data_IF_348942588501
#
_entry.id   IF_348942588501
#
_cell.length_a   1.000
_cell.length_b   1.000
_cell.length_c   1.000
_cell.angle_alpha   90.00
_cell.angle_beta   90.00
_cell.angle_gamma   90.00
#
_symmetry.space_group_name_H-M   'P 1'
#
loop_
_entity.id
_entity.type
_entity.pdbx_description
1 polymer ?
#
# COMPACT_ATOMS: atom_id res chain seq x y z
N UNK A 1 62.87 -45.01 20.37
CA UNK A 1 62.08 -46.39 20.44
C UNK A 1 60.80 -45.96 20.15
N UNK A 2 60.60 -46.26 18.57
CA UNK A 2 59.29 -47.16 18.29
C UNK A 2 58.19 -45.89 18.30
N UNK A 3 57.86 -45.02 17.21
CA UNK A 3 57.67 -44.81 15.74
C UNK A 3 56.33 -45.87 15.24
N UNK A 4 55.66 -45.60 14.52
CA UNK A 4 54.30 -46.16 13.45
C UNK A 4 53.56 -45.39 13.67
N UNK A 5 52.35 -45.13 12.62
CA UNK A 5 52.93 -44.28 11.35
C UNK A 5 50.55 -44.52 10.63
N UNK A 6 50.56 -43.46 10.13
CA UNK A 6 49.32 -43.07 9.83
C UNK A 6 49.93 -44.21 7.79
N UNK A 7 49.17 -44.66 6.88
CA UNK A 7 48.05 -43.71 6.04
C UNK A 7 47.19 -44.44 5.85
N UNK A 8 46.36 -44.39 4.70
CA UNK A 8 45.01 -43.13 4.65
C UNK A 8 43.68 -43.84 3.87
N UNK A 9 43.01 -43.24 3.23
CA UNK A 9 41.34 -42.93 3.04
C UNK A 9 40.99 -44.02 1.71
N UNK A 10 39.71 -44.34 2.08
CA UNK A 10 38.91 -45.06 1.57
C UNK A 10 37.43 -44.54 1.12
N UNK A 11 37.33 -43.62 -0.17
CA UNK A 11 36.38 -43.94 -1.23
C UNK A 11 34.69 -43.70 -0.96
N UNK A 12 34.30 -42.80 -0.84
CA UNK A 12 32.57 -42.58 -1.26
C UNK A 12 32.34 -43.49 -2.03
N UNK A 13 31.30 -44.32 -1.99
CA UNK A 13 30.25 -44.51 -2.86
C UNK A 13 28.76 -43.27 -2.71
N UNK A 14 29.08 -42.56 -3.78
CA UNK A 14 28.12 -43.09 -4.81
C UNK A 14 26.52 -42.89 -4.70
N UNK A 15 26.00 -42.02 -4.45
CA UNK A 15 24.55 -41.60 -5.09
C UNK A 15 23.64 -42.74 -4.87
N UNK A 16 22.91 -43.52 -3.49
CA UNK A 16 21.89 -43.94 -3.58
C UNK A 16 20.72 -43.25 -3.32
N UNK A 17 20.03 -42.65 -4.71
CA UNK A 17 18.92 -42.02 -4.83
C UNK A 17 17.29 -42.58 -3.82
N UNK A 18 17.13 -42.05 -2.86
CA UNK A 18 16.10 -42.71 -2.34
C UNK A 18 14.57 -42.61 -3.26
N UNK A 19 13.95 -43.65 -3.54
CA UNK A 19 12.89 -43.64 -4.61
C UNK A 19 11.46 -43.28 -3.47
N UNK A 20 11.40 -41.94 -4.34
CA UNK A 20 9.88 -41.27 -3.84
C UNK A 20 9.08 -42.15 -3.71
N UNK A 21 7.85 -42.11 -2.51
CA UNK A 21 7.04 -43.83 -2.95
C UNK A 21 6.00 -42.85 -4.04
N UNK A 22 5.99 -44.03 -5.30
CA UNK A 22 5.43 -44.20 -6.70
C UNK A 22 3.75 -44.29 -6.11
N UNK A 23 2.97 -43.07 -6.02
CA UNK A 23 2.11 -42.57 -5.81
C UNK A 23 0.73 -43.80 -7.49
N UNK A 24 -0.04 -44.07 -7.21
CA UNK A 24 -0.56 -45.18 -8.52
C UNK A 24 -0.78 -43.47 -9.29
N UNK A 25 -0.42 -43.12 -9.98
CA UNK A 25 -1.50 -42.88 -11.36
C UNK A 25 -2.54 -43.38 -11.96
N UNK A 26 -3.37 -42.92 -11.16
CA UNK A 26 -4.64 -43.59 -11.62
C UNK A 26 -4.60 -42.53 -12.81
N UNK A 27 -4.14 -43.39 -14.34
CA UNK A 27 -4.52 -43.26 -15.64
C UNK A 27 -6.31 -43.31 -15.57
N UNK A 28 -6.91 -41.73 -15.25
CA UNK A 28 -8.64 -41.29 -15.76
C UNK A 28 -8.12 -41.41 -17.02
N UNK A 29 -8.28 -42.60 -17.85
CA UNK A 29 -8.56 -42.64 -19.22
C UNK A 29 -10.05 -42.15 -19.31
N UNK A 30 -9.68 -40.88 -19.78
CA UNK A 30 -11.33 -39.76 -20.39
C UNK A 30 -11.21 -40.64 -21.21
N UNK A 31 -12.01 -41.45 -21.50
CA UNK A 31 -13.08 -41.93 -23.19
C UNK A 31 -14.18 -41.14 -23.29
N UNK A 32 -13.26 -40.47 -24.63
CA UNK A 32 -13.88 -39.16 -25.14
C UNK A 32 -15.71 -39.84 -25.22
N UNK A 33 -16.59 -39.63 -25.05
CA UNK A 33 -17.51 -39.65 -25.51
C UNK A 33 -18.26 -38.75 -26.27
N UNK A 34 -18.34 -38.92 -27.71
CA UNK A 34 -18.91 -37.64 -28.05
C UNK A 34 -20.00 -38.02 -27.72
N UNK A 35 -20.52 -37.14 -27.03
CA UNK A 35 -21.58 -36.28 -26.57
C UNK A 35 -21.25 -35.18 -26.76
N UNK A 36 -21.11 -34.59 -27.15
CA UNK A 36 -21.71 -32.91 -27.35
C UNK A 36 -23.26 -33.20 -26.99
N UNK A 37 -23.18 -32.96 -25.79
CA UNK A 37 -24.66 -32.67 -25.24
C UNK A 37 -24.35 -30.90 -25.85
N UNK A 38 -24.55 -29.98 -27.10
CA UNK A 38 -25.08 -29.18 -26.86
C UNK A 38 -26.10 -28.56 -25.98
N UNK A 39 -24.95 -27.78 -25.38
CA UNK A 39 -25.60 -26.64 -24.05
C UNK A 39 -26.90 -25.90 -24.84
N UNK A 40 -27.91 -25.47 -24.51
CA UNK A 40 -28.99 -25.04 -25.02
C UNK A 40 -29.14 -23.75 -25.40
N UNK A 41 -28.65 -23.37 -26.53
CA UNK A 41 -28.46 -22.13 -26.93
C UNK A 41 -29.19 -21.13 -25.69
N UNK A 42 -28.52 -20.11 -24.96
CA UNK A 42 -28.69 -19.36 -23.94
C UNK A 42 -29.61 -18.54 -24.83
N UNK A 43 -30.39 -18.63 -24.71
CA UNK A 43 -32.09 -17.88 -25.04
C UNK A 43 -32.10 -16.66 -24.24
N UNK A 44 -31.32 -15.62 -25.77
CA UNK A 44 -30.99 -14.53 -25.16
C UNK A 44 -32.45 -13.90 -25.22
N UNK A 45 -32.53 -13.21 -23.65
CA UNK A 45 -33.84 -12.77 -23.23
C UNK A 45 -34.52 -11.34 -24.09
N UNK A 46 -32.87 -10.90 -24.30
CA UNK A 46 -33.12 -9.94 -25.26
C UNK A 46 -32.12 -9.45 -26.06
N UNK A 47 -31.74 -8.64 -26.89
CA UNK A 47 -30.55 -8.25 -27.39
C UNK A 47 -29.83 -7.72 -26.72
N UNK A 48 -28.74 -7.44 -26.28
CA UNK A 48 -27.81 -6.49 -25.52
C UNK A 48 -26.28 -6.55 -26.05
N UNK A 49 -25.76 -4.57 -26.36
CA UNK A 49 -24.69 -5.01 -27.00
C UNK A 49 -23.49 -3.69 -25.92
N UNK A 50 -23.92 -3.89 -24.56
CA UNK A 50 -23.25 -2.84 -24.18
C UNK A 50 -23.61 -3.06 -22.75
N UNK A 51 -22.48 -3.15 -21.80
CA UNK A 51 -22.97 -3.18 -20.41
C UNK A 51 -22.45 -2.56 -19.59
N UNK A 52 -22.57 -2.21 -18.43
CA UNK A 52 -22.00 -1.12 -17.64
C UNK A 52 -22.52 -1.55 -16.09
N UNK A 53 -21.29 -1.38 -14.82
CA UNK A 53 -20.09 -0.39 -14.95
C UNK A 53 -18.96 -1.62 -15.45
N UNK A 54 -17.81 -0.97 -15.46
CA UNK A 54 -16.43 -1.31 -15.38
C UNK A 54 -15.33 -0.16 -14.83
N UNK A 55 -14.55 -0.35 -13.63
CA UNK A 55 -14.14 0.14 -13.09
C UNK A 55 -12.80 -0.83 -12.75
N UNK A 56 -11.43 -0.43 -13.59
CA UNK A 56 -9.88 -0.78 -13.75
C UNK A 56 -9.21 -0.92 -12.00
N UNK A 57 -9.40 0.27 -11.28
CA UNK A 57 -8.79 0.21 -10.21
C UNK A 57 -9.78 -0.83 -9.15
N UNK A 58 -11.03 -1.30 -9.34
CA UNK A 58 -11.86 -2.20 -9.08
C UNK A 58 -11.43 -3.45 -9.32
N UNK A 59 -11.58 -4.03 -10.52
CA UNK A 59 -11.24 -5.12 -11.09
C UNK A 59 -10.98 -5.02 -12.68
N UNK A 60 -10.04 -5.22 -13.13
CA UNK A 60 -9.02 -4.87 -14.18
C UNK A 60 -9.66 -6.46 -15.13
N UNK A 61 -9.46 -7.19 -14.00
CA UNK A 61 -9.29 -8.97 -14.83
C UNK A 61 -10.65 -9.00 -15.74
N UNK A 62 -11.97 -8.66 -15.11
CA UNK A 62 -13.22 -8.82 -16.09
C UNK A 62 -12.96 -8.10 -16.92
N UNK A 63 -12.80 -7.14 -17.48
CA UNK A 63 -12.20 -5.94 -18.61
C UNK A 63 -11.27 -6.53 -19.21
N UNK A 64 -10.12 -7.13 -18.92
CA UNK A 64 -9.54 -7.59 -19.60
C UNK A 64 -10.22 -9.36 -20.69
N UNK A 65 -10.87 -9.92 -19.71
CA UNK A 65 -11.34 -11.06 -20.10
C UNK A 65 -12.60 -11.10 -21.14
N UNK A 66 -13.11 -9.90 -20.59
CA UNK A 66 -14.52 -9.33 -22.19
C UNK A 66 -13.77 -8.76 -23.42
N UNK A 67 -12.80 -7.92 -23.05
CA UNK A 67 -11.90 -7.41 -24.25
C UNK A 67 -11.28 -8.79 -25.41
N UNK A 68 -10.64 -9.92 -24.46
CA UNK A 68 -9.98 -11.18 -25.07
C UNK A 68 -11.08 -11.59 -25.80
N UNK A 69 -11.85 -11.94 -25.06
CA UNK A 69 -13.67 -12.64 -25.70
C UNK A 69 -13.92 -11.88 -26.91
N UNK A 70 -14.17 -10.91 -26.99
CA UNK A 70 -14.94 -9.95 -28.07
C UNK A 70 -13.69 -9.78 -29.23
N UNK A 71 -12.08 -9.85 -29.18
CA UNK A 71 -11.18 -9.04 -30.17
C UNK A 71 -10.13 -10.03 -29.91
N UNK A 72 -9.87 -11.32 -29.57
CA UNK A 72 -8.86 -12.09 -29.65
C UNK A 72 -8.19 -11.90 -28.34
N UNK A 73 -7.14 -12.81 -27.34
CA UNK A 73 -6.17 -12.50 -26.66
C UNK A 73 -4.89 -11.17 -27.04
N UNK A 74 -3.95 -10.48 -26.66
CA UNK A 74 -2.98 -10.17 -27.33
C UNK A 74 -1.76 -10.98 -27.51
N UNK A 75 -0.47 -10.57 -28.25
CA UNK A 75 0.54 -11.46 -28.35
C UNK A 75 1.01 -11.91 -26.73
N UNK A 76 1.58 -12.84 -26.00
CA UNK A 76 1.83 -13.69 -25.00
C UNK A 76 2.90 -12.68 -24.49
N UNK A 77 4.03 -12.11 -25.13
CA UNK A 77 4.75 -10.90 -24.50
C UNK A 77 4.74 -9.32 -24.33
N UNK A 78 3.08 -9.15 -24.60
CA UNK A 78 2.61 -7.99 -24.57
C UNK A 78 2.87 -7.66 -23.24
N UNK A 79 3.49 -6.96 -22.98
CA UNK A 79 3.76 -5.82 -21.48
C UNK A 79 2.61 -5.16 -21.07
N UNK A 80 2.68 -5.04 -19.47
CA UNK A 80 1.55 -4.01 -19.00
C UNK A 80 -0.07 -4.83 -19.40
N UNK A 81 -0.10 -6.10 -20.04
CA UNK A 81 -1.40 -6.33 -19.73
C UNK A 81 -2.36 -6.62 -18.46
N UNK A 82 -1.69 -7.04 -17.40
CA UNK A 82 -1.93 -7.27 -16.09
C UNK A 82 -1.72 -5.76 -15.34
N UNK A 83 -1.30 -4.99 -15.51
CA UNK A 83 -0.86 -3.67 -14.87
C UNK A 83 -2.09 -2.24 -15.06
N UNK A 84 -2.45 -1.32 -14.40
CA UNK A 84 -3.18 -0.52 -14.48
C UNK A 84 -2.31 0.53 -13.90
N UNK A 85 -2.66 2.12 -14.61
CA UNK A 85 -1.74 2.99 -13.94
C UNK A 85 -3.06 4.00 -14.20
N UNK A 86 -3.50 4.63 -12.86
CA UNK A 86 -3.95 6.06 -12.73
C UNK A 86 -3.87 7.03 -12.42
N UNK A 87 -3.94 8.22 -13.28
CA UNK A 87 -3.22 9.59 -12.22
C UNK A 87 -4.18 10.38 -11.79
N UNK A 88 -3.31 10.67 -10.72
CA UNK A 88 -4.25 11.28 -9.78
C UNK A 88 -3.91 12.75 -9.14
N UNK A 89 -2.76 13.30 -10.09
CA UNK A 89 -2.15 14.53 -9.93
C UNK A 89 -1.83 14.81 -11.04
N UNK A 90 -1.49 15.66 -11.63
CA UNK A 90 -0.46 16.40 -12.68
C UNK A 90 -0.37 18.06 -12.57
N UNK A 91 0.76 18.35 -12.54
CA UNK A 91 1.30 19.73 -12.21
C UNK A 91 0.60 20.28 -13.29
N UNK A 92 -0.06 20.21 -14.25
CA UNK A 92 -1.40 21.49 -15.08
C UNK A 92 -1.99 21.60 -14.14
N UNK A 93 -2.40 21.16 -13.08
CA UNK A 93 -4.17 21.30 -12.50
C UNK A 93 -3.09 22.07 -10.80
N UNK A 94 -2.24 22.76 -10.99
CA UNK A 94 -1.47 23.03 -9.83
C UNK A 94 -1.83 22.36 -8.40
N UNK A 95 -0.54 22.57 -7.76
CA UNK A 95 -0.39 21.96 -6.47
C UNK A 95 -1.79 22.40 -5.19
N UNK A 96 -2.06 23.55 -5.52
CA UNK A 96 -3.73 23.78 -5.15
C UNK A 96 -4.83 22.83 -5.40
N UNK A 97 -4.81 22.20 -5.91
CA UNK A 97 -5.80 20.79 -5.96
C UNK A 97 -5.41 19.85 -4.86
N UNK A 98 -4.45 19.49 -4.73
CA UNK A 98 -3.91 18.86 -3.37
C UNK A 98 -4.40 19.02 -2.16
N UNK A 99 -4.55 18.16 -1.42
CA UNK A 99 -4.22 18.87 0.25
C UNK A 99 -3.02 18.50 0.74
N UNK A 100 -3.26 19.54 1.88
CA UNK A 100 -2.10 19.20 2.58
C UNK A 100 -1.00 17.49 3.21
N UNK A 101 -2.43 17.11 3.46
CA UNK A 101 -1.68 15.66 3.68
C UNK A 101 -0.79 15.26 2.25
N UNK A 102 -1.64 14.83 1.07
CA UNK A 102 -1.00 14.59 0.32
C UNK A 102 -0.35 15.06 -0.52
N UNK A 103 0.42 16.33 -0.18
CA UNK A 103 1.32 17.07 -0.58
C UNK A 103 2.29 16.65 0.05
N UNK A 104 2.19 16.32 1.67
CA UNK A 104 3.15 16.32 2.24
C UNK A 104 3.84 14.45 2.06
N UNK A 105 2.77 13.77 2.16
CA UNK A 105 3.38 12.49 1.34
C UNK A 105 3.87 12.27 -0.10
N UNK A 106 3.73 13.07 -1.04
CA UNK A 106 3.95 12.97 -2.11
C UNK A 106 5.71 13.33 -2.42
N UNK A 107 6.07 14.78 -1.37
CA UNK A 107 7.10 15.15 -1.00
C UNK A 107 8.23 14.27 -0.02
N UNK A 108 7.12 13.64 1.10
CA UNK A 108 8.25 12.14 1.70
C UNK A 108 8.73 10.98 0.60
N UNK A 109 7.82 11.00 -0.76
CA UNK A 109 7.94 9.46 -1.17
C UNK A 109 8.78 9.85 -2.26
N UNK A 110 8.89 11.07 -2.68
CA UNK A 110 9.98 11.33 -3.65
C UNK A 110 11.27 11.63 -2.73
N UNK A 111 11.49 11.85 -1.80
CA UNK A 111 12.91 12.09 -0.88
C UNK A 111 13.32 10.65 -0.90
N UNK A 112 12.19 9.79 -0.27
CA UNK A 112 12.74 7.68 -0.04
C UNK A 112 13.36 7.80 -1.68
N UNK A 113 12.80 7.93 -2.54
CA UNK A 113 13.18 8.01 -3.86
C UNK A 113 14.87 8.26 -3.89
N UNK A 114 14.59 9.21 -3.69
CA UNK A 114 16.35 9.78 -3.71
C UNK A 114 16.88 9.24 -2.66
N UNK A 115 16.80 9.08 -1.47
CA UNK A 115 17.55 8.09 -0.41
C UNK A 115 17.81 7.12 -0.96
N UNK A 116 16.97 6.31 -1.67
CA UNK A 116 17.25 4.82 -1.88
C UNK A 116 17.90 4.45 -3.34
N UNK A 117 18.45 5.54 -4.65
CA UNK A 117 19.29 6.40 -5.40
C UNK A 117 20.31 6.53 -5.04
N UNK A 118 20.59 6.98 -3.53
CA UNK A 118 21.99 7.26 -2.94
C UNK A 118 22.45 6.22 -2.47
N UNK A 119 21.48 5.21 -1.80
CA UNK A 119 22.22 3.93 -1.41
C UNK A 119 22.24 2.92 -2.35
N UNK A 120 21.84 3.12 -3.74
CA UNK A 120 22.24 1.84 -4.51
C UNK A 120 23.50 1.59 -4.94
N UNK A 121 24.62 2.91 -4.90
CA UNK A 121 25.79 2.81 -5.03
C UNK A 121 26.42 2.31 -4.20
N UNK A 122 26.63 1.11 -3.25
CA UNK A 122 27.38 0.13 -2.69
C UNK A 122 28.76 -0.03 -3.08
N UNK A 123 28.82 0.64 -1.24
CA UNK A 123 30.92 0.58 -1.83
C UNK A 123 31.61 1.79 -1.72
N UNK A 124 30.87 2.61 -2.19
CA UNK A 124 31.43 4.31 -2.72
C UNK A 124 30.70 5.46 -1.72
N UNK A 125 30.91 5.61 -0.52
CA UNK A 125 29.90 6.51 0.10
C UNK A 125 30.33 8.30 -0.28
N UNK A 126 31.78 8.19 -1.21
CA UNK A 126 32.06 9.81 -0.86
C UNK A 126 31.35 9.95 -2.67
N UNK A 127 31.01 9.24 -3.56
CA UNK A 127 30.35 8.90 -4.91
C UNK A 127 29.19 9.54 -5.08
N UNK A 128 29.05 11.29 -5.11
CA UNK A 128 28.04 11.60 -5.81
C UNK A 128 27.19 11.42 -6.87
N UNK A 129 27.67 10.64 -7.49
CA UNK A 129 26.20 10.25 -9.12
C UNK A 129 25.38 9.85 -8.83
N UNK A 130 24.73 8.93 -7.50
CA UNK A 130 23.35 8.72 -7.24
C UNK A 130 22.65 9.60 -6.33
N UNK A 131 23.46 10.91 -5.76
CA UNK A 131 22.74 11.81 -4.95
C UNK A 131 22.16 12.70 -5.64
N UNK A 132 20.86 13.02 -4.82
CA UNK A 132 20.36 13.93 -5.66
C UNK A 132 19.82 15.24 -4.63
N UNK A 133 19.18 16.26 -5.07
CA UNK A 133 18.03 17.15 -4.35
C UNK A 133 17.12 17.53 -5.22
N UNK A 134 16.05 17.32 -4.70
CA UNK A 134 14.75 17.25 -4.97
C UNK A 134 14.45 18.84 -5.33
N UNK A 135 13.77 19.16 -6.75
CA UNK A 135 13.59 20.93 -7.38
C UNK A 135 12.13 20.71 -7.50
N UNK A 136 11.44 22.17 -6.47
CA UNK A 136 9.66 21.95 -6.50
C UNK A 136 9.07 21.09 -6.61
N UNK A 137 7.78 20.97 -6.53
CA UNK A 137 6.82 20.30 -6.63
C UNK A 137 6.86 19.23 -7.15
N UNK A 138 6.08 17.72 -6.47
CA UNK A 138 5.96 16.44 -7.84
C UNK A 138 5.44 17.04 -9.31
N UNK A 139 5.93 16.41 -10.09
CA UNK A 139 5.36 16.92 -11.39
C UNK A 139 3.85 15.73 -11.79
N UNK A 140 3.70 14.75 -11.55
CA UNK A 140 2.89 13.74 -11.91
C UNK A 140 2.72 12.61 -10.27
N UNK A 141 1.49 12.22 -10.40
CA UNK A 141 1.58 10.96 -9.42
C UNK A 141 0.43 10.32 -9.84
N UNK A 142 0.75 8.97 -10.00
CA UNK A 142 -0.22 8.04 -10.46
C UNK A 142 -0.30 6.52 -9.33
N UNK A 143 -1.34 6.40 -9.14
CA UNK A 143 -1.48 4.61 -8.93
C UNK A 143 -1.54 3.83 -9.63
N UNK A 144 -0.69 2.66 -8.67
CA UNK A 144 -0.24 1.69 -9.21
C UNK A 144 -0.83 0.26 -9.30
N UNK A 145 -1.18 -0.52 -10.16
CA UNK A 145 -2.00 -1.41 -9.64
C UNK A 145 -1.27 -2.56 -10.86
N UNK A 146 -0.83 -4.31 -9.96
CA UNK A 146 -0.41 -5.48 -10.55
C UNK A 146 -1.56 -6.63 -10.22
N UNK A 147 -2.47 -7.11 -11.40
CA UNK A 147 -2.99 -8.14 -11.16
C UNK A 147 -4.06 -7.83 -9.83
N UNK A 148 -4.79 -6.78 -10.42
CA UNK A 148 -6.09 -6.03 -9.41
C UNK A 148 -5.76 -5.78 -8.10
N UNK A 149 -4.60 -5.60 -7.60
CA UNK A 149 -3.72 -5.37 -6.05
C UNK A 149 -2.75 -4.25 -6.17
N UNK A 150 -3.36 -2.82 -5.52
CA UNK A 150 -2.62 -1.71 -5.29
C UNK A 150 -1.13 -2.17 -4.80
N UNK A 151 0.13 -1.40 -5.61
CA UNK A 151 1.21 -1.57 -5.44
C UNK A 151 1.73 -0.49 -5.06
N UNK A 152 0.88 0.75 -4.57
CA UNK A 152 1.42 1.81 -4.36
C UNK A 152 1.43 2.75 -5.35
N UNK A 153 2.34 4.37 -5.14
CA UNK A 153 2.08 5.46 -5.45
C UNK A 153 3.50 5.28 -6.91
N UNK A 154 2.91 6.17 -7.73
CA UNK A 154 4.32 6.24 -8.78
C UNK A 154 4.41 7.89 -8.67
N UNK A 155 5.95 8.25 -8.55
CA UNK A 155 5.76 9.92 -7.52
C UNK A 155 6.66 10.44 -8.62
N UNK A 156 6.19 11.10 -9.71
CA UNK A 156 7.32 11.81 -10.74
C UNK A 156 8.04 13.28 -10.46
N UNK A 157 9.44 13.55 -10.52
CA UNK A 157 9.89 14.44 -9.67
C UNK A 157 11.34 15.49 -10.43
N UNK A 158 11.22 16.18 -10.54
CA UNK A 158 12.82 16.51 -10.84
C UNK A 158 13.37 16.89 -9.78
N UNK A 159 14.76 16.42 -9.91
CA UNK A 159 15.88 16.56 -8.88
C UNK A 159 17.28 16.90 -9.82
N UNK A 160 17.86 17.59 -9.26
CA UNK A 160 19.25 17.93 -9.28
C UNK A 160 20.27 16.68 -8.76
N UNK A 161 21.14 16.37 -9.48
CA UNK A 161 22.49 15.49 -9.80
C UNK A 161 23.18 16.32 -8.74
N UNK A 162 23.91 15.79 -7.57
CA UNK A 162 25.16 16.53 -7.47
C UNK A 162 26.06 16.55 -7.58
N UNK A 163 26.66 15.21 -8.36
CA UNK A 163 27.74 15.13 -9.19
C UNK A 163 28.03 16.30 -10.18
N UNK A 164 27.12 16.45 -10.93
CA UNK A 164 27.18 16.94 -12.46
C UNK A 164 25.99 18.59 -12.44
N UNK A 165 25.53 18.87 -11.48
CA UNK A 165 24.57 20.18 -11.01
C UNK A 165 23.84 19.94 -12.38
N UNK A 166 23.16 18.83 -13.21
CA UNK A 166 22.12 18.67 -14.31
C UNK A 166 20.98 17.90 -13.37
N UNK A 167 19.85 18.66 -14.13
CA UNK A 167 18.71 18.26 -13.90
C UNK A 167 17.90 17.12 -14.50
N UNK A 168 17.20 16.17 -13.41
CA UNK A 168 16.98 14.95 -14.15
C UNK A 168 15.70 14.80 -13.81
N UNK A 169 14.72 13.98 -14.53
CA UNK A 169 13.62 13.65 -14.14
C UNK A 169 13.25 11.97 -13.48
N UNK A 170 13.04 11.99 -12.59
CA UNK A 170 13.07 10.37 -11.82
C UNK A 170 11.52 10.52 -11.29
N UNK A 171 11.08 8.81 -11.47
CA UNK A 171 10.07 8.36 -11.17
C UNK A 171 10.42 7.54 -9.79
N UNK A 172 9.47 8.02 -8.66
CA UNK A 172 9.55 6.16 -8.11
C UNK A 172 8.69 5.74 -7.68
N UNK A 173 8.72 4.53 -7.78
CA UNK A 173 7.58 3.89 -6.86
C UNK A 173 7.76 3.60 -5.70
N UNK A 174 6.78 3.86 -4.61
CA UNK A 174 6.58 3.58 -3.53
C UNK A 174 5.56 2.41 -3.18
N UNK A 175 6.24 1.72 -2.45
CA UNK A 175 4.60 0.43 -2.27
C UNK A 175 4.64 0.65 -0.65
N UNK A 176 3.34 0.14 -0.21
CA UNK A 176 2.66 0.66 0.48
C UNK A 176 2.99 -1.15 1.86
N UNK A 177 3.24 -1.31 2.86
CA UNK A 177 3.10 -2.36 3.49
C UNK A 177 2.32 -2.54 4.80
N UNK A 178 1.49 -3.63 5.50
CA UNK A 178 0.50 -3.50 5.69
C UNK A 178 0.73 -4.38 7.13
N UNK A 179 0.31 -4.01 8.18
CA UNK A 179 1.08 -4.05 9.36
C UNK A 179 -0.38 -4.72 10.40
N UNK A 180 -1.33 -5.32 9.49
CA UNK A 180 -2.57 -6.44 9.57
C UNK A 180 -1.69 -7.41 10.52
N UNK A 181 -1.84 -7.76 11.63
CA UNK A 181 -1.82 -8.83 12.74
C UNK A 181 -2.77 -9.67 13.39
N UNK A 182 -3.06 -10.76 12.84
CA UNK A 182 -3.99 -11.77 13.56
C UNK A 182 -3.57 -12.67 14.68
N UNK A 183 -4.02 -11.76 15.74
CA UNK A 183 -3.95 -12.70 17.07
C UNK A 183 -3.78 -14.26 16.94
N UNK A 184 -2.08 -14.66 17.47
CA UNK A 184 -2.06 -16.26 17.57
C UNK A 184 -3.83 -17.26 18.36
N UNK A 185 -4.57 -17.65 17.48
CA UNK A 185 -5.39 -18.05 18.19
C UNK A 185 -5.40 -19.46 18.44
N UNK A 186 -5.61 -19.66 19.60
CA UNK A 186 -5.79 -20.94 19.42
C UNK A 186 -7.28 -21.78 19.13
N UNK A 187 -8.14 -21.02 18.32
CA UNK A 187 -9.55 -21.51 18.66
C UNK A 187 -10.20 -21.13 17.57
N UNK A 188 -10.98 -21.92 16.95
CA UNK A 188 -11.08 -21.81 15.54
C UNK A 188 -12.90 -21.08 15.54
N UNK A 189 -13.06 -20.19 16.30
CA UNK A 189 -13.96 -19.42 16.03
C UNK A 189 -13.43 -17.91 15.57
N UNK A 190 -12.65 -17.67 15.13
CA UNK A 190 -11.97 -16.47 14.49
C UNK A 190 -12.54 -16.07 12.90
N UNK A 191 -13.34 -15.18 12.91
CA UNK A 191 -13.84 -14.99 11.07
C UNK A 191 -13.36 -14.13 11.00
N UNK A 192 -12.26 -13.27 11.39
CA UNK A 192 -12.17 -11.69 11.11
C UNK A 192 -10.85 -12.36 10.14
N UNK A 193 -10.89 -11.66 9.19
CA UNK A 193 -10.15 -12.36 7.80
C UNK A 193 -9.00 -10.81 7.79
N UNK A 194 -9.50 -10.13 7.82
CA UNK A 194 -8.52 -8.23 7.38
C UNK A 194 -9.58 -7.54 8.20
N UNK A 195 -8.33 -6.33 8.57
CA UNK A 195 -8.67 -4.93 9.24
C UNK A 195 -7.90 -3.62 8.51
N UNK A 196 -8.48 -2.80 8.29
CA UNK A 196 -7.91 -1.92 7.39
C UNK A 196 -8.57 -0.11 8.31
N UNK A 197 -7.79 0.63 7.84
CA UNK A 197 -8.06 2.18 8.49
C UNK A 197 -8.05 3.08 7.21
N UNK A 198 -8.77 3.94 6.97
CA UNK A 198 -8.49 4.82 5.90
C UNK A 198 -9.85 5.61 5.53
N UNK A 199 -9.28 6.36 4.38
CA UNK A 199 -11.19 7.28 4.08
C UNK A 199 -11.30 7.30 2.68
N UNK A 200 -12.89 7.72 2.50
CA UNK A 200 -13.36 7.59 1.43
C UNK A 200 -14.26 5.62 1.22
N UNK A 201 -14.47 5.53 2.34
CA UNK A 201 -15.26 3.97 1.90
C UNK A 201 -16.12 4.08 0.94
N UNK A 202 -16.04 3.36 0.00
CA UNK A 202 -16.96 3.32 -0.91
C UNK A 202 -17.82 1.73 -0.63
N UNK A 203 -18.96 1.76 0.07
CA UNK A 203 -20.06 1.16 0.27
C UNK A 203 -20.34 -0.12 -0.40
N UNK A 204 -20.45 0.42 -1.87
CA UNK A 204 -21.17 -0.66 -3.18
C UNK A 204 -19.59 -1.20 -3.62
N UNK A 205 -19.06 -1.05 -3.75
CA UNK A 205 -17.80 -1.58 -4.40
C UNK A 205 -16.45 -2.26 -3.02
N UNK A 206 -17.18 -1.42 -1.45
CA UNK A 206 -16.23 -2.45 -0.56
C UNK A 206 -15.44 -1.82 -0.06
N UNK A 207 -14.54 -0.91 -0.50
CA UNK A 207 -12.54 -0.05 -1.02
C UNK A 207 -13.14 0.74 -0.41
N UNK A 208 -11.82 1.32 0.08
CA UNK A 208 -11.31 2.59 0.71
C UNK A 208 -10.88 3.83 -1.30
N UNK A 209 -11.57 4.49 -1.45
CA UNK A 209 -10.90 5.48 -2.61
C UNK A 209 -9.70 6.19 -2.25
N UNK A 210 -9.37 6.54 -1.19
CA UNK A 210 -7.96 6.87 -0.79
C UNK A 210 -7.24 5.46 -0.60
N UNK A 211 -6.76 5.05 -1.48
CA UNK A 211 -5.85 3.92 -1.89
C UNK A 211 -4.37 3.74 -0.40
N UNK A 212 -4.24 4.69 -0.57
CA UNK A 212 -2.71 4.33 0.21
C UNK A 212 -3.03 4.90 1.68
N UNK A 213 -4.30 5.55 1.80
CA UNK A 213 -4.83 5.97 3.02
C UNK A 213 -3.80 7.35 3.56
N UNK A 214 -3.45 7.92 2.63
CA UNK A 214 -3.03 8.85 2.81
C UNK A 214 -3.32 10.14 4.13
N UNK A 215 -3.03 10.04 5.39
CA UNK A 215 -3.94 10.61 6.58
C UNK A 215 -2.85 11.48 7.01
N UNK A 216 -3.42 12.84 7.14
CA UNK A 216 -3.33 14.01 8.49
C UNK A 216 -3.88 14.01 9.34
N UNK A 217 -3.76 14.99 10.02
CA UNK A 217 -3.80 15.21 11.34
C UNK A 217 -5.73 15.72 11.49
N UNK A 218 -6.14 16.25 10.54
CA UNK A 218 -7.97 16.75 9.89
C UNK A 218 -8.19 15.57 9.73
N UNK A 219 -8.14 14.38 9.09
CA UNK A 219 -8.51 13.66 8.63
C UNK A 219 -9.65 12.73 9.62
N UNK A 220 -10.75 12.37 8.83
CA UNK A 220 -11.40 11.67 9.78
C UNK A 220 -11.48 9.83 8.98
N UNK A 221 -10.75 8.97 9.78
CA UNK A 221 -10.48 7.53 9.60
C UNK A 221 -11.65 6.76 10.02
N UNK A 222 -11.91 5.44 8.86
CA UNK A 222 -13.23 4.41 9.16
C UNK A 222 -12.20 3.66 9.39
N UNK A 223 -12.89 3.01 10.51
CA UNK A 223 -12.21 1.39 10.17
C UNK A 223 -12.92 0.23 9.59
N UNK A 224 -12.63 -0.62 8.46
CA UNK A 224 -12.97 -1.53 8.23
C UNK A 224 -12.93 -2.93 8.36
N UNK A 225 -13.27 -3.75 8.82
CA UNK A 225 -13.27 -5.37 9.07
C UNK A 225 -13.82 -6.50 7.74
N UNK A 226 -13.02 -6.76 7.46
CA UNK A 226 -13.71 -8.04 6.58
C UNK A 226 -13.91 -9.54 7.57
N UNK A 227 -14.92 -10.34 6.97
CA UNK A 227 -15.23 -11.45 7.86
C UNK A 227 -15.44 -12.33 7.04
N UNK A 228 -15.17 -13.65 7.25
CA UNK A 228 -15.70 -14.75 7.15
C UNK A 228 -17.13 -15.29 7.41
N UNK A 229 -17.75 -16.37 6.88
CA UNK A 229 -18.99 -16.85 7.29
C UNK A 229 -18.72 -17.57 8.66
N UNK A 230 -19.82 -17.74 9.34
CA UNK A 230 -19.96 -18.48 10.43
C UNK A 230 -21.16 -17.94 11.33
N UNK A 231 -20.71 -18.18 12.87
CA UNK A 231 -21.63 -17.77 13.61
C UNK A 231 -21.48 -16.64 14.09
N UNK A 232 -23.12 -15.65 14.59
CA UNK A 232 -22.96 -14.51 14.93
C UNK A 232 -21.72 -14.44 16.20
N UNK A 233 -21.20 -13.00 16.45
CA UNK A 233 -20.02 -12.54 17.10
C UNK A 233 -20.24 -11.62 17.96
N UNK A 234 -20.01 -11.12 18.80
CA UNK A 234 -19.72 -9.30 19.23
C UNK A 234 -17.97 -9.12 19.03
N UNK A 235 -17.38 -8.14 18.48
CA UNK A 235 -16.43 -7.85 19.00
C UNK A 235 -16.35 -6.26 19.37
N UNK A 236 -15.47 -5.73 20.13
CA UNK A 236 -14.84 -4.53 20.44
C UNK A 236 -13.98 -4.22 20.01
N UNK A 237 -14.26 -2.86 18.74
CA UNK A 237 -12.52 -2.56 18.77
C UNK A 237 -12.50 -1.26 19.49
N UNK A 238 -11.18 -1.15 19.41
CA UNK A 238 -10.88 -0.17 20.63
C UNK A 238 -9.47 0.69 19.65
N UNK A 239 -9.69 1.94 18.84
CA UNK A 239 -8.92 3.01 18.47
C UNK A 239 -7.66 3.44 19.59
N UNK A 240 -6.42 3.47 19.45
CA UNK A 240 -5.16 3.78 20.29
C UNK A 240 -4.39 4.83 19.63
N UNK A 241 -4.13 6.03 20.46
CA UNK A 241 -3.61 6.95 19.68
C UNK A 241 -1.53 6.49 19.78
N UNK A 242 -1.01 7.44 19.52
CA UNK A 242 0.88 7.51 19.33
C UNK A 242 1.09 7.34 20.97
N UNK A 243 0.41 8.15 21.72
CA UNK A 243 0.94 7.70 23.62
C UNK A 243 0.05 6.87 24.03
N UNK A 244 -0.62 5.92 23.80
CA UNK A 244 -1.92 5.18 24.42
C UNK A 244 -2.55 5.33 25.21
N UNK A 245 -3.36 6.55 24.65
CA UNK A 245 -4.65 7.28 24.77
C UNK A 245 -5.74 6.33 23.93
N UNK A 246 -6.74 5.92 24.47
CA UNK A 246 -7.66 5.22 24.35
C UNK A 246 -8.60 6.67 23.70
N UNK A 247 -8.36 6.34 22.23
CA UNK A 247 -9.51 7.41 21.77
C UNK A 247 -11.06 7.15 21.76
N UNK A 248 -10.99 5.87 21.61
CA UNK A 248 -12.78 5.41 20.93
C UNK A 248 -12.47 3.86 21.71
N UNK A 249 -13.48 3.59 21.77
CA UNK A 249 -14.53 2.05 22.14
C UNK A 249 -16.03 2.08 21.71
N UNK A 250 -16.15 0.64 20.85
CA UNK A 250 -17.34 0.28 20.69
C UNK A 250 -17.33 -1.03 20.38
N UNK A 251 -18.78 -2.09 20.31
CA UNK A 251 -18.96 -2.96 20.37
C UNK A 251 -19.50 -2.67 18.94
N UNK A 252 -19.44 -4.22 17.91
CA UNK A 252 -20.24 -4.48 16.85
C UNK A 252 -20.92 -5.78 16.72
N UNK A 253 -21.91 -6.02 16.46
CA UNK A 253 -22.38 -7.19 16.36
C UNK A 253 -22.45 -7.73 14.66
N UNK A 254 -21.93 -9.08 14.84
CA UNK A 254 -21.51 -9.33 13.74
C UNK A 254 -22.48 -10.44 12.73
N UNK A 255 -23.28 -10.55 12.43
CA UNK A 255 -23.88 -11.62 11.89
C UNK A 255 -23.04 -12.60 11.03
N UNK A 256 -23.67 -14.12 11.42
CA UNK A 256 -23.31 -14.80 10.16
C UNK A 256 -23.11 -14.78 9.03
N UNK A 257 -23.66 -14.34 8.24
CA UNK A 257 -23.35 -13.60 6.54
C UNK A 257 -22.87 -12.60 6.55
N UNK A 258 -22.62 -12.00 7.13
CA UNK A 258 -21.56 -10.58 7.16
C UNK A 258 -20.45 -10.41 6.79
N UNK A 259 -20.08 -10.13 6.01
CA UNK A 259 -19.01 -10.11 4.97
C UNK A 259 -17.81 -8.59 5.31
N UNK A 260 -18.25 -7.50 5.25
CA UNK A 260 -17.93 -6.12 6.00
C UNK A 260 -18.84 -5.57 6.93
N UNK A 261 -17.67 -5.14 7.82
CA UNK A 261 -18.66 -3.78 8.47
C UNK A 261 -17.44 -2.73 8.62
N UNK A 262 -17.92 -1.55 8.92
CA UNK A 262 -17.29 -0.14 8.27
C UNK A 262 -17.65 0.53 9.98
N UNK A 263 -17.14 1.57 10.42
CA UNK A 263 -17.54 2.62 11.42
C UNK A 263 -16.91 3.22 11.24
N UNK A 264 -16.98 5.04 11.62
CA UNK A 264 -16.30 6.37 11.21
C UNK A 264 -16.68 6.74 12.89
N UNK A 265 -15.34 6.59 14.04
CA UNK A 265 -15.91 7.09 15.03
C UNK A 265 -15.88 8.91 15.05
N UNK A 266 -16.63 9.46 16.09
CA UNK A 266 -16.69 10.84 15.92
C UNK A 266 -15.03 11.76 16.78
N UNK A 267 -14.17 11.03 16.13
CA UNK A 267 -12.73 11.56 17.21
C UNK A 267 -12.47 13.38 16.66
N UNK A 268 -12.57 13.66 17.89
CA UNK A 268 -12.35 15.17 17.83
C UNK A 268 -10.82 15.18 17.21
N UNK A 269 -10.82 17.21 16.08
CA UNK A 269 -9.69 16.68 15.28
C UNK A 269 -8.90 18.16 16.11
N UNK A 270 -7.58 18.37 15.50
CA UNK A 270 -7.15 17.27 14.92
C UNK A 270 -6.14 15.77 15.61
N UNK A 271 -6.43 14.94 15.06
CA UNK A 271 -5.55 13.67 15.50
C UNK A 271 -3.95 14.10 16.11
N UNK A 272 -3.21 13.52 17.06
CA UNK A 272 -2.25 13.47 17.15
C UNK A 272 -1.06 12.75 16.07
N UNK A 273 -0.51 13.79 15.21
CA UNK A 273 0.46 12.56 14.81
C UNK A 273 1.46 11.37 14.84
N UNK A 274 1.52 10.50 14.20
CA UNK A 274 2.36 9.37 14.59
C UNK A 274 1.59 7.81 14.70
N UNK A 275 2.28 6.95 15.00
CA UNK A 275 1.21 5.52 14.62
C UNK A 275 0.19 5.11 15.30
N UNK A 276 -1.03 5.10 15.04
CA UNK A 276 -2.02 5.30 15.89
C UNK A 276 -2.24 3.37 15.29
N UNK A 277 -3.37 2.90 16.65
CA UNK A 277 -3.45 1.45 16.84
C UNK A 277 -4.83 1.25 16.90
N UNK A 278 -5.67 -0.06 15.86
CA UNK A 278 -6.50 -0.12 15.69
C UNK A 278 -6.74 -1.58 16.45
N UNK A 279 -7.72 -2.32 17.50
CA UNK A 279 -7.62 -3.31 18.15
C UNK A 279 -8.64 -4.35 18.10
N UNK A 280 -8.85 -5.37 17.38
CA UNK A 280 -11.01 -6.14 17.71
C UNK A 280 -10.27 -6.90 18.48
N UNK A 281 -11.14 -6.65 19.40
CA UNK A 281 -11.58 -8.01 20.46
C UNK A 281 -12.58 -8.23 20.65
N UNK A 282 -12.56 -10.07 21.78
CA UNK A 282 -13.91 -10.51 21.49
C UNK A 282 -13.90 -11.12 23.36
N UNK A 283 -14.40 -10.63 24.23
CA UNK A 283 -14.48 -10.73 25.57
C UNK A 283 -13.16 -10.61 26.03
N UNK A 284 -12.57 -9.29 25.94
CA UNK A 284 -11.39 -9.00 26.40
C UNK A 284 -10.29 -9.29 25.46
N UNK A 285 -10.04 -10.58 24.70
CA UNK A 285 -9.02 -11.34 24.49
C UNK A 285 -8.88 -10.38 22.63
N UNK A 286 -7.44 -9.79 22.45
CA UNK A 286 -7.18 -9.72 21.18
C UNK A 286 -7.72 -10.68 20.12
N UNK A 287 -8.12 -10.66 19.08
CA UNK A 287 -8.30 -11.18 17.89
C UNK A 287 -7.55 -10.66 17.17
N UNK A 288 -7.27 -9.38 16.55
CA UNK A 288 -6.33 -9.03 15.55
C UNK A 288 -5.70 -7.37 16.06
N UNK A 289 -4.92 -7.00 15.51
CA UNK A 289 -5.13 -5.31 15.64
C UNK A 289 -4.00 -5.04 13.89
N UNK A 290 -4.09 -3.74 13.24
CA UNK A 290 -3.35 -2.98 12.82
C UNK A 290 -2.75 -1.66 12.81
N UNK A 291 -2.29 -1.18 12.45
CA UNK A 291 -1.27 0.08 12.68
C UNK A 291 -1.85 1.11 11.76
N UNK A 292 -2.04 2.25 11.67
CA UNK A 292 -1.92 3.12 10.30
C UNK A 292 -1.35 4.55 10.72
N UNK A 293 -1.12 5.28 10.00
CA UNK A 293 0.14 6.64 10.34
C UNK A 293 -0.52 8.00 10.02
N UNK A 294 -0.82 8.50 10.90
CA UNK A 294 -1.45 10.24 11.11
C UNK A 294 -0.02 10.44 10.64
N UNK A 295 0.63 11.00 9.19
CA UNK A 295 1.15 12.03 8.99
C UNK A 295 0.95 13.47 9.69
N UNK A 296 2.35 13.90 10.48
CA UNK A 296 2.09 16.01 10.53
C UNK A 296 2.44 16.61 9.35
N UNK A 297 2.30 17.56 9.15
CA UNK A 297 2.18 18.12 7.57
C UNK A 297 3.09 19.33 7.59
N UNK A 298 3.81 19.27 6.57
CA UNK A 298 4.53 19.89 6.50
C UNK A 298 4.30 21.25 5.82
N UNK A 299 3.36 20.79 4.99
CA UNK A 299 2.57 22.44 4.47
C UNK A 299 0.94 22.43 5.13
N UNK A 300 0.80 23.72 5.00
CA UNK A 300 -0.49 23.93 5.47
C UNK A 300 -0.93 25.27 4.15
N UNK A 301 -2.42 24.86 3.89
CA UNK A 301 -2.95 26.03 2.64
C UNK A 301 -2.03 26.05 1.11
N UNK A 302 -1.05 24.77 1.16
CA UNK A 302 -0.09 24.19 0.46
C UNK A 302 1.11 25.16 0.34
N UNK A 303 1.39 25.96 1.36
CA UNK A 303 2.27 26.62 1.81
C UNK A 303 3.24 26.14 2.60
N UNK A 304 5.25 26.39 3.08
CA UNK A 304 5.64 25.54 3.97
C UNK A 304 4.95 26.11 5.51
N UNK A 305 4.94 25.17 6.32
CA UNK A 305 3.82 25.11 7.60
C UNK A 305 4.64 26.41 8.80
N UNK A 306 3.91 26.99 9.06
CA UNK A 306 4.55 28.04 10.33
C UNK A 306 4.13 27.63 11.59
N UNK A 307 5.13 28.00 12.32
CA UNK A 307 5.19 27.96 13.59
C UNK A 307 3.82 27.83 14.83
N UNK A 308 3.22 28.75 14.18
CA UNK A 308 1.62 28.95 14.51
C UNK A 308 0.75 27.77 14.67
N UNK A 309 0.75 27.07 13.18
CA UNK A 309 0.10 26.13 12.58
C UNK A 309 0.37 24.43 13.23
N UNK A 310 1.69 24.92 13.25
CA UNK A 310 2.30 23.55 13.79
C UNK A 310 2.00 23.05 14.90
N UNK A 311 2.04 23.76 15.97
CA UNK A 311 1.63 23.41 17.32
C UNK A 311 0.23 23.50 17.46
N UNK A 312 -0.77 24.18 16.97
CA UNK A 312 -2.34 23.63 16.56
C UNK A 312 -3.07 22.35 16.21
N UNK A 313 -1.88 22.27 14.85
CA UNK A 313 -2.29 21.03 14.06
C UNK A 313 -1.28 19.36 14.61
N UNK A 314 -0.38 19.57 15.06
CA UNK A 314 0.29 18.47 15.47
C UNK A 314 0.28 18.12 16.95
N UNK A 315 -0.39 19.14 18.14
CA UNK A 315 -0.56 18.87 19.56
C UNK A 315 -1.82 17.45 19.54
N UNK A 316 -2.06 17.19 18.49
CA UNK A 316 -3.98 16.59 19.12
C UNK A 316 -4.70 17.23 20.01
N UNK A 317 -6.01 16.79 20.20
CA UNK A 317 -6.97 17.30 20.38
C UNK A 317 -6.80 17.82 22.06
N UNK A 318 -7.60 18.84 22.12
CA UNK A 318 -7.80 19.45 23.75
C UNK A 318 -7.69 18.97 24.65
N UNK A 319 -7.19 19.00 25.41
CA UNK A 319 -7.08 17.75 26.98
C UNK A 319 -6.73 16.34 26.65
N UNK A 320 -6.05 15.96 25.54
CA UNK A 320 -5.63 14.76 25.13
C UNK A 320 -7.65 13.65 25.29
N UNK A 321 -8.63 14.59 24.76
CA UNK A 321 -9.90 14.03 24.46
C UNK A 321 -10.29 14.06 23.44
N UNK A 322 -10.33 12.75 22.66
CA UNK A 322 -10.41 12.60 21.17
C UNK A 322 -12.41 12.38 21.52
N UNK A 323 -13.16 12.50 22.66
CA UNK A 323 -14.60 12.15 22.43
C UNK A 323 -14.61 12.72 24.22
N UNK A 324 -16.21 12.96 24.39
CA UNK A 324 -16.57 13.45 25.28
C UNK A 324 -16.59 11.93 26.60
N UNK A 325 -16.66 10.77 26.03
CA UNK A 325 -16.67 9.02 27.22
C UNK A 325 -14.98 9.51 27.72
N UNK A 326 -14.75 9.14 28.47
CA UNK A 326 -13.35 8.60 28.76
C UNK A 326 -12.82 7.55 28.90
N UNK A 327 -11.99 6.58 28.43
CA UNK A 327 -11.63 5.60 28.46
C UNK A 327 -10.58 5.10 29.44
N UNK A 328 -10.03 5.97 30.06
CA UNK A 328 -8.62 5.97 30.99
C UNK A 328 -8.98 4.59 31.63
N UNK A 329 -10.00 3.86 32.23
CA UNK A 329 -9.72 3.03 33.25
C UNK A 329 -10.13 1.51 32.50
N UNK A 330 -9.77 1.98 31.23
CA UNK A 330 -9.46 0.58 30.13
C UNK A 330 -8.12 0.30 29.56
N UNK A 331 -7.07 1.34 30.56
CA UNK A 331 -5.44 1.16 29.86
C UNK A 331 -5.05 0.19 30.74
N UNK A 332 -5.36 -0.46 31.67
CA UNK A 332 -5.10 -1.31 32.75
C UNK A 332 -5.35 -3.20 32.57
N UNK A 333 -6.81 -2.83 31.76
CA UNK A 333 -6.86 -3.94 31.54
C UNK A 333 -6.43 -4.34 29.84
N UNK A 334 -6.64 -3.77 28.96
CA UNK A 334 -5.67 -3.30 27.72
C UNK A 334 -4.27 -3.68 28.12
N UNK A 335 -3.37 -3.74 28.91
CA UNK A 335 -2.25 -3.21 29.30
C UNK A 335 -1.28 -1.97 28.39
N UNK A 336 -2.22 -0.93 28.00
CA UNK A 336 -2.03 0.33 27.91
C UNK A 336 -1.79 1.04 28.43
N UNK A 337 -0.41 1.16 29.20
CA UNK A 337 0.99 2.29 30.10
C UNK A 337 1.02 3.38 29.31
N UNK A 338 0.44 4.44 30.12
CA UNK A 338 0.82 5.47 29.17
C UNK A 338 1.99 6.29 29.81
N UNK A 339 3.20 6.02 29.24
CA UNK A 339 4.46 6.80 29.49
C UNK A 339 4.70 8.22 29.46
N UNK A 340 4.61 8.67 30.20
CA UNK A 340 4.99 10.73 30.64
C UNK A 340 6.19 11.08 29.41
N UNK A 341 7.54 10.37 29.10
CA UNK A 341 8.37 10.31 28.37
C UNK A 341 7.33 10.86 26.83
N UNK A 342 6.80 9.67 26.72
CA UNK A 342 6.29 9.77 25.28
C UNK A 342 5.36 11.24 25.17
N UNK A 343 4.56 11.24 26.10
CA UNK A 343 3.97 12.24 25.86
C UNK A 343 4.60 13.53 25.69
N UNK A 344 5.97 14.00 26.51
CA UNK A 344 6.49 15.05 26.54
C UNK A 344 7.32 14.98 24.82
N UNK A 345 7.56 13.71 24.53
CA UNK A 345 8.25 13.60 23.65
C UNK A 345 7.41 14.28 21.95
N UNK A 346 5.97 13.90 22.31
CA UNK A 346 5.26 14.09 21.63
C UNK A 346 4.58 15.84 21.17
N UNK A 347 4.73 16.28 22.38
CA UNK A 347 4.97 17.95 22.50
C UNK A 347 5.69 18.50 21.90
N UNK A 348 7.01 18.14 22.52
CA UNK A 348 8.14 18.59 21.61
C UNK A 348 7.99 18.27 20.28
N UNK A 349 7.81 17.31 19.83
CA UNK A 349 7.48 17.16 18.00
C UNK A 349 6.61 18.12 17.29
N UNK A 350 5.30 18.08 18.18
CA UNK A 350 4.47 19.06 17.51
C UNK A 350 5.06 20.10 17.56
N UNK A 351 5.59 20.69 18.14
CA UNK A 351 6.20 22.32 17.93
C UNK A 351 7.77 22.38 16.45
N UNK A 352 7.78 21.01 16.23
CA UNK A 352 9.26 21.28 15.10
C UNK A 352 8.52 21.87 13.85
N UNK A 353 9.41 22.23 13.13
CA UNK A 353 9.23 22.77 11.43
C UNK A 353 10.46 22.83 10.55
N UNK A 354 10.65 22.99 9.81
CA UNK A 354 11.52 22.99 8.93
C UNK A 354 11.73 21.81 8.22
N UNK A 355 13.66 21.30 8.61
CA UNK A 355 14.27 19.98 8.75
C UNK A 355 14.14 18.93 9.78
N UNK A 356 13.74 19.30 10.92
CA UNK A 356 13.46 18.50 12.15
C UNK A 356 12.27 18.20 11.54
N UNK A 357 11.30 18.45 11.25
CA UNK A 357 9.75 18.49 10.97
C UNK A 357 10.27 17.38 9.78
N UNK A 358 10.56 18.00 8.87
CA UNK A 358 10.45 16.82 7.39
C UNK A 358 11.05 15.64 8.01
N UNK A 359 12.31 15.23 8.63
CA UNK A 359 13.02 14.05 9.25
C UNK A 359 11.98 13.49 10.33
N UNK A 360 10.89 13.82 10.99
CA UNK A 360 10.11 13.31 11.55
C UNK A 360 8.86 13.06 10.89
N UNK A 361 8.12 13.37 9.55
CA UNK A 361 7.90 12.94 8.72
C UNK A 361 8.16 11.77 7.56
N UNK A 362 9.14 11.83 7.40
CA UNK A 362 10.43 10.71 6.82
C UNK A 362 10.39 9.34 7.23
N UNK A 363 10.94 9.49 8.74
CA UNK A 363 11.02 8.34 9.78
C UNK A 363 10.07 7.51 10.29
N UNK A 364 8.28 8.22 10.24
CA UNK A 364 7.24 7.91 10.36
C UNK A 364 6.52 7.42 9.64
N UNK A 365 6.44 7.82 7.71
CA UNK A 365 6.27 7.08 6.70
C UNK A 365 7.31 5.76 6.27
N UNK A 366 8.38 5.79 6.40
CA UNK A 366 9.41 5.04 6.48
C UNK A 366 8.65 3.10 7.21
N UNK A 367 8.43 3.67 8.40
CA UNK A 367 7.63 2.47 9.37
C UNK A 367 6.33 1.85 8.31
N UNK A 368 5.72 2.49 7.29
CA UNK A 368 4.82 1.80 6.44
C UNK A 368 5.07 2.14 4.75
N UNK A 369 5.67 2.87 4.56
CA UNK A 369 6.27 3.12 2.67
C UNK A 369 7.45 2.75 2.99
N UNK A 370 7.69 2.11 1.51
CA UNK A 370 9.61 1.78 0.98
C UNK A 370 9.06 2.40 -0.11
N UNK A 371 10.36 2.95 -0.52
CA UNK A 371 10.69 3.00 -2.19
C UNK A 371 11.27 1.86 -2.64
N UNK A 372 10.52 0.98 -3.36
CA UNK A 372 10.27 -0.17 -4.15
C UNK A 372 11.73 -0.08 -4.94
N UNK A 373 11.37 1.26 -5.99
CA UNK A 373 12.35 1.23 -6.93
C UNK A 373 12.32 2.57 -7.56
N UNK A 374 13.14 3.42 -8.82
CA UNK A 374 13.48 4.63 -8.96
C UNK A 374 14.37 4.07 -10.33
N UNK A 375 13.87 5.23 -11.50
CA UNK A 375 14.01 5.30 -12.54
C UNK A 375 14.37 6.79 -13.10
N UNK A 376 14.79 6.92 -13.79
CA UNK A 376 14.90 7.94 -14.82
C UNK A 376 14.11 8.13 -16.39
N UNK A 377 13.51 9.38 -16.09
CA UNK A 377 12.84 9.24 -17.81
C UNK A 377 13.41 10.10 -19.13
N UNK A 378 14.99 10.33 -18.33
CA UNK A 378 16.03 10.59 -19.68
C UNK A 378 16.82 9.84 -19.47
N UNK A 379 18.04 10.71 -19.64
CA UNK A 379 19.66 10.10 -19.31
C UNK A 379 19.62 11.00 -17.71
N UNK A 380 20.62 9.66 -17.17
CA UNK A 380 21.15 9.78 -15.78
C UNK A 380 22.55 9.74 -15.69
N UNK A 381 23.03 10.75 -14.95
CA UNK A 381 24.55 10.67 -14.54
C UNK A 381 24.63 9.14 -13.35
N UNK A 382 23.61 9.11 -12.83
CA UNK A 382 23.48 7.84 -11.51
C UNK A 382 23.88 6.29 -12.81
N UNK A 383 25.09 5.93 -12.68
CA UNK A 383 25.30 4.38 -13.51
C UNK A 383 24.43 3.66 -13.21
N UNK A 384 23.64 3.32 -12.18
CA UNK A 384 22.72 2.04 -11.78
C UNK A 384 21.34 2.47 -12.40
N UNK A 385 20.89 3.72 -12.44
CA UNK A 385 20.00 3.97 -12.72
C UNK A 385 18.96 3.59 -14.06
N UNK A 386 17.93 2.74 -14.00
CA UNK A 386 17.30 2.54 -15.08
C UNK A 386 16.28 3.67 -15.79
N UNK A 387 16.46 3.04 -17.46
CA UNK A 387 15.58 3.83 -17.81
C UNK A 387 13.73 3.90 -17.45
N UNK A 388 13.02 4.94 -16.87
CA UNK A 388 11.71 4.22 -16.71
C UNK A 388 10.55 3.51 -18.25
N UNK A 389 11.20 3.98 -19.50
CA UNK A 389 10.80 3.20 -20.14
C UNK A 389 10.88 1.89 -20.23
N UNK A 390 12.09 1.20 -19.91
CA UNK A 390 12.32 -0.49 -19.52
C UNK A 390 12.12 -1.12 -18.83
N UNK A 391 11.32 -0.33 -16.95
CA UNK A 391 10.50 -0.97 -16.31
C UNK A 391 9.29 -1.27 -16.71
N UNK A 392 9.07 -2.73 -15.64
CA UNK A 392 7.59 -3.24 -16.22
C UNK A 392 6.25 -2.61 -15.23
N UNK A 393 6.72 -1.21 -14.16
CA UNK A 393 6.20 -0.63 -13.20
C UNK A 393 6.17 0.72 -13.57
N UNK A 394 7.10 1.27 -14.34
CA UNK A 394 6.78 2.99 -14.85
C UNK A 394 5.31 3.26 -15.25
N UNK A 395 5.24 4.24 -15.19
CA UNK A 395 3.44 4.48 -15.72
C UNK A 395 4.39 4.84 -17.06
N UNK A 396 5.55 5.48 -17.56
CA UNK A 396 6.35 5.28 -18.82
C UNK A 396 6.90 4.05 -19.67
N UNK A 397 6.37 2.97 -18.73
CA UNK A 397 6.75 1.89 -19.09
C UNK A 397 5.20 1.46 -20.65
N UNK A 398 5.79 0.57 -21.43
CA UNK A 398 4.65 0.57 -22.92
C UNK A 398 3.68 -0.23 -22.52
N UNK A 399 2.20 0.62 -22.40
CA UNK A 399 0.97 -0.25 -22.11
C UNK A 399 0.04 -0.02 -23.54
N UNK A 400 0.71 -1.22 -24.51
CA UNK A 400 -0.21 -1.36 -25.79
C UNK A 400 -1.77 -1.75 -25.55
N UNK A 401 -2.23 -2.19 -24.79
CA UNK A 401 -3.54 -2.47 -24.15
C UNK A 401 -4.45 -0.80 -24.45
N UNK A 402 -3.61 0.05 -23.67
CA UNK A 402 -4.13 1.72 -23.96
C UNK A 402 -3.96 2.37 -24.86
N UNK A 403 -2.85 1.97 -25.82
CA UNK A 403 -2.34 3.05 -26.40
C UNK A 403 -3.12 2.66 -28.03
N UNK A 404 -2.91 4.20 -28.56
CA UNK A 404 -3.95 4.49 -29.65
C UNK A 404 -3.06 4.52 -30.87
N UNK A 405 -2.47 3.69 -31.47
CA UNK A 405 -2.15 3.79 -32.92
C UNK A 405 -3.17 4.36 -34.28
N UNK A 406 -2.40 4.31 -35.45
CA UNK A 406 -2.90 4.77 -36.04
C UNK A 406 -4.16 3.65 -36.61
N UNK A 407 -4.94 3.48 -37.38
CA UNK A 407 -6.16 2.52 -37.87
C UNK A 407 -5.44 1.49 -38.80
N UNK A 408 -5.83 0.02 -38.78
CA UNK A 408 -5.23 -0.97 -39.96
C UNK A 408 -6.42 -0.49 -41.08
N UNK A 409 -5.68 -1.33 -41.86
CA UNK A 409 -6.80 -1.82 -43.37
C UNK A 409 -7.97 -2.32 -43.20
N UNK A 410 -8.58 -2.59 -42.01
CA UNK A 410 -10.10 -2.73 -42.04
C UNK A 410 -10.51 -1.66 -41.05
N UNK A 411 -9.81 -0.27 -41.04
CA UNK A 411 -10.59 0.19 -40.12
C UNK A 411 -9.97 0.74 -38.51
N UNK A 412 -10.06 -0.42 -37.97
CA UNK A 412 -10.07 -0.64 -36.70
C UNK A 412 -8.78 -0.25 -35.76
N UNK A 413 -8.67 -0.40 -34.32
CA UNK A 413 -7.51 0.33 -33.89
C UNK A 413 -7.12 -0.95 -33.26
N UNK A 414 -7.89 -1.87 -32.92
CA UNK A 414 -7.66 -3.01 -31.80
C UNK A 414 -7.59 -4.11 -33.09
#
# INVERSE_FOLDING_TARGET
>A
INIYSLPPPSSLPVHSTIPLPLFPLLSLSFSLSPSLSLLPPQQTSRPTFFARKFEASVNQEIVTQLDSFLFGPYPQETPGLQSYWENVYDETDSVASLSDSQLTHYHAFTRMGLSRAATSLQGHPDNNSCRYISRGHPVSVHLYFLSDVFQGYLVRQHASNLATSQLETLETWVSHSNHFTLAPTTNTLNRLQFAEVGTDWDAKERVFRNFGSLLGPTEEPVAMQRWGRGQNVTVTVVWVDPTNVIAATYDILVDGGTEYTHYRPPLSVPLRPGVWTLRVLHHWNLLASTSFVVSPLEYHDQQPIRQEDTVKLHSGPVRNSYMEQSFHGLNPILNLPVHLGQVEEAEFKASLTGAELQSWVDHLLSGVWSAADVCSQGPSSCPVMQRCRETGWSALSPDPKSDLGPPRGSGRIR
#
